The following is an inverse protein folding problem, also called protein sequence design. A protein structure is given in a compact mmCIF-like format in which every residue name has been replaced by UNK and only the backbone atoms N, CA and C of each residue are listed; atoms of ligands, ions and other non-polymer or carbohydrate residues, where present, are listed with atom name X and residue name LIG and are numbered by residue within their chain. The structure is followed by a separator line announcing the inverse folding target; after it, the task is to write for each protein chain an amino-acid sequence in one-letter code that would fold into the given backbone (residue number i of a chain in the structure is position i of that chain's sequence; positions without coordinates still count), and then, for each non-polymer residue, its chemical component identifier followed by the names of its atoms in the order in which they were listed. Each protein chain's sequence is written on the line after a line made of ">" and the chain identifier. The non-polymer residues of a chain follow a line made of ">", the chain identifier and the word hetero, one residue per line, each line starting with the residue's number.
data_IF_274736689581
#
_entry.id   IF_274736689581
#
_cell.length_a   1.000
_cell.length_b   1.000
_cell.length_c   1.000
_cell.angle_alpha   90.00
_cell.angle_beta   90.00
_cell.angle_gamma   90.00
#
_symmetry.space_group_name_H-M   'P 1'
#
loop_
_entity.id
_entity.type
_entity.pdbx_description
1 polymer ?
#
# COMPACT_ATOMS: atom_id res chain seq x y z
N UNK A 1 -26.94 -14.16 -9.23
CA UNK A 1 -25.82 -14.53 -7.87
C UNK A 1 -24.42 -14.37 -8.26
N UNK A 2 -23.85 -13.62 -6.92
CA UNK A 2 -22.30 -13.92 -7.52
C UNK A 2 -21.48 -15.46 -6.99
N UNK A 3 -20.96 -15.33 -7.64
CA UNK A 3 -20.21 -16.98 -8.14
C UNK A 3 -19.51 -17.26 -6.60
N UNK A 4 -19.48 -18.17 -5.83
CA UNK A 4 -18.87 -18.66 -4.93
C UNK A 4 -17.18 -19.71 -5.32
N UNK A 5 -16.57 -19.65 -4.54
CA UNK A 5 -15.45 -20.93 -4.60
C UNK A 5 -15.62 -22.34 -3.91
N UNK A 6 -15.84 -23.25 -4.39
CA UNK A 6 -16.30 -24.74 -3.99
C UNK A 6 -15.63 -25.30 -2.73
N UNK A 7 -14.98 -24.53 -1.65
CA UNK A 7 -14.12 -24.75 -0.68
C UNK A 7 -15.11 -24.47 0.55
N UNK A 8 -15.03 -24.85 1.64
CA UNK A 8 -15.53 -25.02 3.03
C UNK A 8 -14.61 -23.07 3.49
N UNK A 9 -15.42 -22.69 4.41
CA UNK A 9 -14.82 -21.42 4.69
C UNK A 9 -15.33 -21.40 5.95
N UNK A 10 -14.37 -20.57 7.05
CA UNK A 10 -14.07 -20.47 8.23
C UNK A 10 -14.25 -19.02 8.58
N UNK A 11 -14.90 -18.56 9.43
CA UNK A 11 -15.03 -17.41 10.50
C UNK A 11 -14.91 -17.67 11.41
N UNK A 12 -14.20 -17.02 12.63
CA UNK A 12 -13.94 -16.52 14.01
C UNK A 12 -13.65 -15.09 14.56
N UNK A 13 -14.57 -14.83 15.19
CA UNK A 13 -14.72 -13.34 15.92
C UNK A 13 -15.07 -13.48 17.18
N UNK A 14 -15.16 -12.72 18.07
CA UNK A 14 -15.44 -12.33 19.24
C UNK A 14 -16.72 -12.95 19.72
N UNK A 15 -17.69 -12.86 19.00
CA UNK A 15 -19.54 -13.18 19.00
C UNK A 15 -19.62 -14.75 18.52
N UNK A 16 -18.70 -15.12 18.09
CA UNK A 16 -18.64 -16.85 17.90
C UNK A 16 -17.61 -16.97 16.54
N UNK A 17 -18.02 -18.55 16.29
CA UNK A 17 -16.97 -19.31 15.45
C UNK A 17 -18.29 -19.93 14.18
N UNK A 18 -18.23 -19.36 13.06
CA UNK A 18 -19.25 -19.97 11.74
C UNK A 18 -18.53 -20.53 10.73
N UNK A 19 -19.03 -22.03 10.16
CA UNK A 19 -18.35 -22.73 9.26
C UNK A 19 -18.74 -22.68 8.31
N UNK A 20 -18.96 -22.61 6.95
CA UNK A 20 -19.52 -23.13 6.16
C UNK A 20 -19.08 -23.93 4.93
N UNK A 21 -20.00 -25.37 4.59
CA UNK A 21 -19.24 -26.21 3.81
C UNK A 21 -19.31 -26.01 2.14
N UNK A 22 -18.60 -26.18 1.86
CA UNK A 22 -18.80 -26.02 0.17
C UNK A 22 -19.81 -26.29 -0.22
N UNK A 23 -20.07 -25.83 -1.09
CA UNK A 23 -21.46 -25.88 -1.98
C UNK A 23 -20.85 -27.28 -3.15
N UNK A 24 -22.21 -27.45 -2.12
CA UNK A 24 -22.97 -29.37 -3.50
C UNK A 24 -23.97 -29.04 -4.09
N UNK A 25 -23.95 -27.72 -5.30
CA UNK A 25 -25.12 -28.13 -6.20
C UNK A 25 -26.31 -27.03 -5.61
N UNK A 26 -26.62 -26.87 -3.97
CA UNK A 26 -27.46 -25.88 -3.66
C UNK A 26 -26.74 -25.22 -2.48
N UNK A 27 -26.52 -24.38 -2.58
CA UNK A 27 -25.79 -22.79 -1.83
C UNK A 27 -25.49 -23.60 0.11
N UNK A 28 -24.40 -23.76 -0.10
CA UNK A 28 -23.95 -24.39 1.20
C UNK A 28 -24.51 -23.24 2.35
N UNK A 29 -24.72 -24.41 3.79
CA UNK A 29 -25.09 -23.58 4.80
C UNK A 29 -24.31 -23.30 5.70
N UNK A 30 -24.06 -22.14 6.31
CA UNK A 30 -23.41 -21.67 7.32
C UNK A 30 -23.93 -22.33 8.25
N UNK A 31 -23.38 -22.60 9.71
CA UNK A 31 -23.81 -23.00 10.85
C UNK A 31 -22.67 -22.65 11.76
N UNK A 32 -23.00 -22.11 12.53
CA UNK A 32 -21.85 -21.61 14.26
C UNK A 32 -21.65 -23.27 14.59
N UNK A 33 -20.66 -23.54 14.90
CA UNK A 33 -19.72 -24.41 15.34
C UNK A 33 -18.65 -23.84 16.62
N UNK A 34 -18.50 -25.18 17.72
CA UNK A 34 -17.10 -25.40 18.40
C UNK A 34 -16.12 -24.98 17.74
N UNK A 35 -14.91 -24.44 18.90
CA UNK A 35 -13.53 -24.42 19.07
C UNK A 35 -12.89 -25.62 18.21
N UNK A 36 -13.69 -26.53 18.62
CA UNK A 36 -12.91 -27.88 18.24
C UNK A 36 -13.40 -28.80 17.14
N UNK A 37 -14.99 -28.49 16.22
CA UNK A 37 -15.18 -28.34 14.88
C UNK A 37 -14.31 -27.44 13.99
N UNK A 38 -14.08 -26.28 14.84
CA UNK A 38 -13.27 -25.43 13.65
C UNK A 38 -12.13 -26.00 13.35
N UNK A 39 -11.14 -26.21 14.48
CA UNK A 39 -9.74 -26.36 14.28
C UNK A 39 -9.62 -27.87 13.29
N UNK A 40 -10.54 -28.94 13.58
CA UNK A 40 -10.93 -30.36 12.86
C UNK A 40 -11.17 -29.85 11.54
N UNK A 41 -12.09 -29.01 11.01
CA UNK A 41 -11.96 -28.62 9.86
C UNK A 41 -10.99 -27.93 8.81
N UNK A 42 -10.26 -27.31 10.19
CA UNK A 42 -9.17 -26.46 8.49
C UNK A 42 -7.74 -27.97 9.33
N UNK A 43 -7.59 -28.87 9.48
CA UNK A 43 -6.82 -29.94 9.64
C UNK A 43 -6.99 -30.58 8.85
N UNK A 44 -8.42 -30.56 7.98
CA UNK A 44 -8.99 -31.90 7.23
C UNK A 44 -9.56 -31.51 5.72
N UNK A 45 -9.19 -30.17 5.21
CA UNK A 45 -9.69 -29.70 4.33
C UNK A 45 -8.43 -28.27 3.75
N UNK A 46 -8.23 -27.89 2.55
CA UNK A 46 -7.66 -26.42 2.46
C UNK A 46 -9.26 -25.71 2.82
N UNK A 47 -9.02 -24.83 3.85
CA UNK A 47 -10.29 -23.99 4.37
C UNK A 47 -9.63 -22.47 3.54
N UNK A 48 -11.01 -21.83 3.54
CA UNK A 48 -10.88 -20.71 3.18
C UNK A 48 -11.09 -20.21 4.74
N UNK A 49 -10.43 -19.22 4.76
CA UNK A 49 -10.33 -17.86 6.07
C UNK A 49 -9.76 -16.29 5.63
N UNK A 50 -9.59 -15.47 6.50
CA UNK A 50 -9.21 -14.51 6.23
C UNK A 50 -8.16 -14.31 7.82
N UNK A 51 -7.05 -13.72 7.28
CA UNK A 51 -5.87 -13.55 8.90
C UNK A 51 -5.89 -14.66 9.44
N UNK A 52 -5.39 -15.81 8.89
CA UNK A 52 -4.87 -17.15 9.69
C UNK A 52 -4.72 -16.63 11.39
N UNK A 53 -3.37 -15.90 11.62
CA UNK A 53 -2.97 -15.90 12.77
C UNK A 53 -4.11 -15.51 13.79
N UNK A 54 -4.97 -13.88 13.26
CA UNK A 54 -6.19 -13.80 13.85
C UNK A 54 -7.08 -14.67 14.26
N UNK A 55 -7.37 -15.62 13.27
CA UNK A 55 -8.81 -16.57 13.50
C UNK A 55 -7.73 -18.02 14.24
N UNK A 56 -6.67 -18.13 14.06
CA UNK A 56 -5.78 -19.21 15.17
C UNK A 56 -6.03 -18.61 16.69
N UNK A 57 -5.86 -17.71 16.46
CA UNK A 57 -5.87 -16.87 17.79
C UNK A 57 -6.93 -16.72 18.38
N UNK A 58 -8.04 -16.59 17.93
CA UNK A 58 -9.66 -16.69 18.21
C UNK A 58 -10.08 -18.42 18.86
N UNK A 59 -9.51 -19.03 18.21
CA UNK A 59 -9.06 -20.34 18.18
C UNK A 59 -9.14 -20.80 19.59
N UNK A 60 -7.68 -20.12 20.11
CA UNK A 60 -6.65 -20.16 20.84
C UNK A 60 -5.97 -21.44 20.60
N UNK A 61 -5.75 -21.69 19.00
CA UNK A 61 -4.65 -22.67 18.24
C UNK A 61 -3.03 -22.12 18.20
N UNK A 62 -2.28 -22.52 18.08
CA UNK A 62 -1.64 -22.03 17.50
C UNK A 62 -0.76 -21.52 16.59
N UNK A 63 -1.17 -22.21 15.30
CA UNK A 63 -1.03 -21.77 14.30
C UNK A 63 -2.03 -22.93 12.96
N UNK A 64 -2.98 -21.78 12.29
CA UNK A 64 -3.93 -22.29 11.26
C UNK A 64 -3.04 -22.64 9.79
N UNK A 65 -3.04 -23.59 9.10
CA UNK A 65 -3.12 -23.87 7.59
C UNK A 65 -4.20 -23.40 6.82
N UNK A 66 -4.25 -22.87 6.34
CA UNK A 66 -5.45 -22.96 5.10
C UNK A 66 -5.05 -21.93 4.04
N UNK A 67 -6.49 -21.52 3.29
CA UNK A 67 -6.04 -20.69 1.99
C UNK A 67 -6.70 -19.44 2.60
N UNK A 68 -5.88 -18.40 2.94
CA UNK A 68 -5.57 -17.23 3.58
C UNK A 68 -5.97 -16.09 2.48
N UNK A 69 -6.78 -15.30 1.90
CA UNK A 69 -7.56 -14.48 1.29
C UNK A 69 -6.96 -13.04 1.34
N UNK A 70 -5.84 -12.61 2.15
CA UNK A 70 -4.77 -12.28 2.61
C UNK A 70 -3.97 -11.88 1.63
N UNK A 71 -3.54 -13.24 1.50
CA UNK A 71 -2.30 -13.76 0.94
C UNK A 71 -2.70 -13.67 -0.68
N UNK A 72 -3.96 -14.62 -1.03
CA UNK A 72 -4.16 -14.25 -2.50
C UNK A 72 -4.69 -12.86 -3.04
N UNK A 73 -5.28 -12.01 -1.68
CA UNK A 73 -5.43 -10.55 -2.16
C UNK A 73 -3.86 -9.77 -2.80
N UNK A 74 -2.88 -9.93 -1.53
CA UNK A 74 -1.86 -9.73 -2.21
C UNK A 74 -1.13 -10.11 -3.52
N UNK A 75 -1.45 -11.32 -4.14
CA UNK A 75 -0.92 -11.92 -5.23
C UNK A 75 -1.31 -11.53 -5.59
N UNK A 76 -3.12 -11.05 -6.24
CA UNK A 76 -3.50 -10.96 -7.37
C UNK A 76 -3.91 -9.40 -7.40
N UNK A 77 -3.38 -8.88 -6.50
CA UNK A 77 -3.66 -7.26 -6.46
C UNK A 77 -2.39 -6.71 -5.40
N UNK A 78 -1.12 -6.53 -6.41
CA UNK A 78 0.10 -6.40 -5.49
C UNK A 78 -0.21 -4.55 -5.81
N UNK A 79 0.65 -4.40 -4.92
CA UNK A 79 0.69 -2.74 -4.30
C UNK A 79 -0.55 -1.94 -4.56
N UNK A 80 -2.03 -3.02 -4.13
CA UNK A 80 -3.20 -2.03 -3.67
C UNK A 80 -3.66 -2.29 -2.08
N UNK A 81 -4.48 -1.08 -1.68
CA UNK A 81 -4.67 -1.71 -0.41
C UNK A 81 -5.86 -2.08 -0.45
N UNK A 82 -5.98 -3.13 0.95
CA UNK A 82 -6.81 -3.66 1.64
C UNK A 82 -7.24 -3.26 3.39
N UNK A 83 -8.06 -2.92 3.92
CA UNK A 83 -8.23 -3.11 5.22
C UNK A 83 -8.62 -4.98 5.40
N UNK A 84 -7.81 -4.86 6.03
CA UNK A 84 -7.39 -6.84 6.82
C UNK A 84 -8.37 -7.10 7.80
N UNK A 85 -9.86 -6.85 6.78
CA UNK A 85 -11.22 -7.50 7.90
C UNK A 85 -12.11 -7.71 6.88
N UNK A 86 -13.36 -8.64 6.84
CA UNK A 86 -14.16 -9.18 6.15
C UNK A 86 -15.03 -8.18 5.17
N UNK A 87 -15.74 -6.95 5.80
CA UNK A 87 -16.23 -5.66 5.13
C UNK A 87 -14.92 -4.72 4.43
N UNK A 88 -13.61 -5.02 4.71
CA UNK A 88 -12.84 -4.55 4.12
C UNK A 88 -12.25 -4.91 2.80
N UNK A 89 -12.29 -6.53 2.81
CA UNK A 89 -12.16 -7.09 2.04
C UNK A 89 -13.18 -6.80 0.82
N UNK A 90 -14.61 -7.36 1.30
CA UNK A 90 -15.79 -6.57 0.56
C UNK A 90 -15.95 -5.43 -0.26
N UNK A 91 -15.66 -4.50 0.44
CA UNK A 91 -14.93 -2.89 -0.04
C UNK A 91 -13.89 -3.00 -1.21
N UNK A 92 -13.06 -3.87 -1.05
CA UNK A 92 -11.64 -3.65 -2.27
C UNK A 92 -12.37 -4.39 -3.17
N UNK A 93 -12.87 -5.37 -3.09
CA UNK A 93 -13.74 -6.54 -4.40
C UNK A 93 -14.81 -6.23 -4.80
N UNK A 94 -15.46 -4.85 -4.38
CA UNK A 94 -16.90 -4.19 -4.71
C UNK A 94 -18.14 -5.50 -4.47
N UNK A 95 -17.82 -6.37 -3.13
CA UNK A 95 -18.43 -7.07 -3.00
C UNK A 95 -19.67 -6.45 -1.65
N UNK A 96 -20.55 -6.71 -2.06
CA UNK A 96 -21.50 -6.64 -0.79
C UNK A 96 -20.91 -7.33 0.63
N UNK A 97 -20.89 -6.12 1.82
CA UNK A 97 -20.67 -5.92 2.93
C UNK A 97 -21.63 -7.59 3.90
N UNK A 98 -20.82 -8.00 4.67
CA UNK A 98 -21.53 -8.62 5.46
C UNK A 98 -22.55 -7.95 6.16
N UNK A 99 -23.79 -8.65 6.36
CA UNK A 99 -24.63 -7.68 7.23
C UNK A 99 -24.43 -8.57 9.11
N UNK A 100 -23.81 -9.77 8.87
CA UNK A 100 -23.46 -10.49 10.40
C UNK A 100 -22.22 -11.52 10.06
N UNK A 101 -21.69 -11.59 11.34
CA UNK A 101 -20.79 -12.34 11.14
C UNK A 101 -20.99 -13.95 10.96
N UNK A 102 -22.11 -14.49 10.49
CA UNK A 102 -22.71 -15.80 10.25
C UNK A 102 -22.43 -15.65 8.85
N UNK A 103 -22.63 -14.51 7.90
CA UNK A 103 -22.98 -14.26 6.70
C UNK A 103 -21.26 -13.91 6.17
N UNK A 104 -20.09 -13.72 7.18
CA UNK A 104 -18.88 -13.86 6.74
C UNK A 104 -18.50 -15.29 5.89
N UNK A 105 -18.94 -16.35 5.81
CA UNK A 105 -17.80 -17.63 5.49
C UNK A 105 -18.89 -17.35 3.75
N UNK A 106 -19.87 -17.14 3.51
CA UNK A 106 -20.58 -16.82 2.56
C UNK A 106 -19.32 -15.57 1.42
N UNK A 107 -19.48 -14.96 2.06
CA UNK A 107 -18.33 -13.75 1.98
C UNK A 107 -17.10 -13.92 1.58
N UNK A 108 -16.42 -14.96 1.85
CA UNK A 108 -15.32 -15.28 1.74
C UNK A 108 -15.12 -16.46 0.80
N UNK A 109 -16.20 -17.27 0.18
CA UNK A 109 -16.33 -17.87 -0.98
C UNK A 109 -16.46 -17.03 -1.78
N UNK A 110 -17.00 -16.04 -2.17
CA UNK A 110 -17.46 -15.03 -2.83
C UNK A 110 -16.03 -14.21 -3.49
N UNK A 111 -15.32 -13.83 -1.88
CA UNK A 111 -14.14 -13.28 -2.31
C UNK A 111 -13.21 -13.84 -3.23
N UNK A 112 -12.85 -15.36 -2.54
CA UNK A 112 -11.98 -16.24 -3.63
C UNK A 112 -12.27 -16.66 -4.63
N UNK A 113 -14.06 -16.76 -5.24
CA UNK A 113 -14.14 -16.57 -6.78
C UNK A 113 -13.96 -15.11 -7.56
N UNK A 114 -13.97 -14.19 -6.77
CA UNK A 114 -13.75 -13.09 -7.01
C UNK A 114 -12.26 -12.56 -7.86
N UNK A 115 -11.32 -13.00 -7.02
CA UNK A 115 -10.17 -13.48 -6.82
C UNK A 115 -9.59 -14.08 -8.03
N UNK A 116 -10.00 -15.18 -8.15
CA UNK A 116 -9.68 -16.16 -9.64
C UNK A 116 -10.11 -15.65 -10.86
N UNK A 117 -11.58 -15.11 -10.81
CA UNK A 117 -12.12 -14.47 -11.62
C UNK A 117 -11.27 -13.05 -12.38
N UNK A 118 -10.32 -12.76 -11.26
CA UNK A 118 -9.64 -11.87 -12.03
C UNK A 118 -8.47 -12.10 -12.65
N UNK A 119 -7.90 -13.35 -11.89
CA UNK A 119 -7.01 -14.24 -12.42
C UNK A 119 -7.16 -14.41 -14.09
N UNK A 120 -8.53 -15.13 -14.47
CA UNK A 120 -8.88 -14.90 -15.42
C UNK A 120 -9.25 -13.96 -16.82
N UNK A 121 -9.50 -12.60 -16.46
CA UNK A 121 -10.03 -11.77 -16.97
C UNK A 121 -8.67 -11.22 -17.72
N UNK A 122 -9.32 -10.55 -19.12
CA UNK A 122 -8.28 -10.51 -19.86
C UNK A 122 -7.68 -8.43 -19.61
N UNK A 123 -8.73 -7.71 -18.84
CA UNK A 123 -8.32 -6.98 -18.10
C UNK A 123 -7.59 -6.83 -16.62
N UNK A 124 -7.06 -7.87 -16.83
CA UNK A 124 -5.96 -7.96 -15.35
C UNK A 124 -4.24 -7.40 -15.14
N UNK A 125 -4.93 -5.92 -15.09
CA UNK A 125 -3.69 -4.97 -15.23
C UNK A 125 -2.05 -5.29 -14.56
N UNK A 126 -2.24 -6.36 -13.75
CA UNK A 126 -1.13 -6.90 -12.87
C UNK A 126 -0.87 -8.29 -12.92
N UNK A 127 -1.51 -8.40 -14.22
CA UNK A 127 -1.33 -10.39 -14.53
C UNK A 127 0.46 -10.67 -14.82
N UNK A 128 1.53 -9.89 -15.20
CA UNK A 128 2.19 -9.63 -15.89
C UNK A 128 3.43 -10.11 -14.18
N UNK A 129 4.29 -11.15 -14.37
CA UNK A 129 5.40 -12.11 -13.89
C UNK A 129 3.92 -12.73 -12.52
N UNK A 130 2.71 -12.66 -13.03
CA UNK A 130 1.91 -13.85 -12.41
C UNK A 130 2.30 -15.22 -12.48
N UNK A 131 2.72 -15.43 -13.51
CA UNK A 131 3.06 -16.95 -13.76
C UNK A 131 4.28 -17.62 -13.11
N UNK A 132 4.92 -16.85 -13.56
CA UNK A 132 6.56 -16.88 -13.33
C UNK A 132 6.76 -17.27 -11.10
N UNK A 133 5.96 -15.81 -10.93
CA UNK A 133 5.92 -16.00 -8.93
C UNK A 133 5.16 -17.18 -9.12
N UNK A 134 3.71 -17.54 -9.61
CA UNK A 134 2.90 -18.49 -9.05
C UNK A 134 4.27 -20.19 -9.14
N UNK A 135 4.93 -20.42 -10.36
CA UNK A 135 5.82 -21.25 -10.35
C UNK A 135 6.69 -21.96 -9.35
N UNK A 136 7.56 -20.24 -8.83
CA UNK A 136 8.39 -20.22 -7.88
C UNK A 136 7.47 -20.60 -6.19
N UNK A 137 6.12 -19.76 -6.14
CA UNK A 137 5.06 -20.47 -5.01
C UNK A 137 4.38 -21.70 -4.76
N UNK A 138 4.62 -22.46 -6.19
CA UNK A 138 4.55 -23.93 -5.81
C UNK A 138 5.25 -24.82 -5.49
N UNK A 139 7.05 -24.68 -5.93
CA UNK A 139 7.80 -24.95 -5.07
C UNK A 139 7.88 -25.24 -3.73
N UNK A 140 7.47 -23.63 -3.96
CA UNK A 140 7.49 -23.39 -2.14
C UNK A 140 6.21 -24.03 -1.38
N UNK A 141 5.36 -25.02 -2.29
CA UNK A 141 4.00 -25.40 -1.28
C UNK A 141 3.25 -24.51 -0.56
N UNK A 142 3.14 -22.87 -1.43
CA UNK A 142 2.05 -22.28 -1.18
C UNK A 142 0.70 -22.92 -1.32
N UNK A 143 0.09 -22.61 -0.07
CA UNK A 143 -1.39 -23.25 -0.28
C UNK A 143 -2.29 -22.60 -1.14
N UNK A 144 -2.30 -21.29 -2.15
CA UNK A 144 -3.21 -21.16 -3.35
C UNK A 144 -2.40 -21.45 -4.85
N UNK A 145 -1.39 -22.20 -4.81
CA UNK A 145 -0.49 -22.59 -5.94
C UNK A 145 -1.51 -23.47 -6.81
N UNK A 146 -1.94 -24.47 -6.17
CA UNK A 146 -2.58 -25.49 -7.16
C UNK A 146 -3.62 -24.73 -7.40
N UNK A 147 -4.33 -24.37 -6.34
CA UNK A 147 -6.03 -23.62 -6.94
C UNK A 147 -5.60 -22.59 -8.12
N UNK A 148 -4.74 -21.80 -8.15
CA UNK A 148 -4.60 -20.71 -9.00
C UNK A 148 -4.03 -21.16 -10.19
N UNK A 149 -3.02 -22.36 -10.11
CA UNK A 149 -2.60 -22.67 -11.56
C UNK A 149 -3.73 -23.41 -12.81
N UNK A 150 -4.56 -23.35 -12.67
CA UNK A 150 -5.72 -23.60 -13.69
C UNK A 150 -5.80 -22.10 -14.38
N UNK A 151 -5.94 -21.15 -13.75
CA UNK A 151 -6.71 -19.83 -13.98
C UNK A 151 -5.61 -18.88 -14.50
N UNK A 152 -4.12 -18.95 -14.48
CA UNK A 152 -3.14 -18.24 -14.58
C UNK A 152 -2.34 -19.19 -15.79
N UNK A 153 -2.95 -18.32 -16.99
CA UNK A 153 -1.83 -19.10 -18.22
C UNK A 153 -0.67 -18.68 -18.24
N UNK A 154 0.09 -19.19 -19.02
CA UNK A 154 1.62 -19.28 -19.12
C UNK A 154 1.48 -18.15 -20.24
N UNK A 155 2.22 -17.09 -19.81
CA UNK A 155 2.74 -16.29 -20.99
C UNK A 155 3.45 -16.59 -22.39
N UNK A 156 3.46 -16.45 -23.75
CA UNK A 156 3.84 -16.60 -24.44
C UNK A 156 5.35 -15.94 -25.15
N UNK A 157 5.76 -14.82 -23.80
CA UNK A 157 7.27 -14.58 -23.98
C UNK A 157 7.82 -14.71 -22.34
N UNK A 158 9.13 -14.96 -22.41
CA UNK A 158 9.47 -14.79 -20.90
C UNK A 158 9.31 -13.41 -20.44
N UNK A 159 8.39 -13.12 -19.24
CA UNK A 159 8.03 -12.09 -18.43
C UNK A 159 9.77 -11.61 -17.82
N UNK A 160 9.92 -9.97 -17.94
CA UNK A 160 11.05 -9.60 -17.41
C UNK A 160 11.03 -9.61 -15.87
N UNK A 161 11.95 -10.29 -15.59
CA UNK A 161 12.17 -10.26 -14.60
C UNK A 161 12.67 -8.47 -13.67
N UNK A 162 12.32 -8.03 -12.32
CA UNK A 162 12.12 -6.97 -11.71
C UNK A 162 13.31 -6.42 -11.87
N UNK A 163 14.73 -7.12 -11.29
CA UNK A 163 15.93 -6.00 -11.65
C UNK A 163 16.10 -5.46 -13.44
N UNK A 164 15.48 -6.73 -14.09
CA UNK A 164 15.86 -5.81 -15.56
C UNK A 164 14.49 -4.90 -15.58
N UNK A 165 13.93 -4.19 -14.85
CA UNK A 165 12.51 -3.49 -14.96
C UNK A 165 13.26 -1.83 -14.89
N UNK A 166 14.02 -2.03 -13.13
CA UNK A 166 15.11 -0.94 -12.78
C UNK A 166 15.78 -0.07 -14.00
N UNK A 167 15.39 1.52 -13.68
CA UNK A 167 15.88 2.34 -14.69
C UNK A 167 17.73 2.06 -14.13
N UNK A 168 18.10 2.40 -14.89
CA UNK A 168 19.67 2.61 -14.67
C UNK A 168 20.05 4.21 -14.12
N UNK A 169 20.68 3.74 -12.68
CA UNK A 169 21.13 4.97 -11.63
C UNK A 169 22.73 5.36 -12.23
N UNK A 170 22.66 6.53 -12.94
CA UNK A 170 23.27 7.30 -13.60
C UNK A 170 23.81 8.94 -12.40
N UNK A 171 25.16 8.95 -12.21
CA UNK A 171 25.79 9.88 -11.49
C UNK A 171 25.50 11.14 -12.31
N UNK A 172 24.16 11.77 -12.06
CA UNK A 172 24.48 13.23 -12.37
C UNK A 172 25.19 14.31 -11.80
N UNK A 173 25.30 15.78 -13.01
CA UNK A 173 26.41 16.40 -12.18
C UNK A 173 25.64 17.40 -10.98
N UNK A 174 26.39 18.06 -9.93
CA UNK A 174 25.58 18.83 -9.32
C UNK A 174 24.30 19.44 -9.91
N UNK A 175 22.88 20.16 -9.39
CA UNK A 175 22.44 21.05 -9.56
C UNK A 175 22.55 22.19 -9.48
N UNK A 176 22.37 23.33 -10.64
CA UNK A 176 22.86 24.23 -10.37
C UNK A 176 22.36 25.18 -9.14
N UNK A 177 22.95 26.36 -8.75
CA UNK A 177 22.24 26.94 -7.48
C UNK A 177 20.70 27.88 -7.71
N UNK A 178 20.17 27.69 -6.85
CA UNK A 178 18.69 28.16 -7.01
C UNK A 178 18.66 29.68 -7.61
N UNK A 179 17.80 30.52 -8.25
CA UNK A 179 18.13 31.56 -8.50
C UNK A 179 17.48 32.39 -7.45
N UNK A 180 18.23 33.31 -7.04
CA UNK A 180 17.63 34.59 -6.59
C UNK A 180 16.21 35.53 -6.52
N UNK A 181 15.17 35.01 -5.93
CA UNK A 181 13.94 35.56 -6.40
C UNK A 181 12.98 36.04 -5.10
N UNK A 182 12.55 37.45 -5.42
CA UNK A 182 11.56 37.98 -4.36
C UNK A 182 10.33 37.40 -4.92
N UNK A 183 9.23 36.97 -3.74
CA UNK A 183 7.91 37.05 -3.53
C UNK A 183 7.27 38.11 -3.15
N UNK A 184 6.41 38.50 -4.37
CA UNK A 184 5.29 39.85 -3.58
C UNK A 184 4.06 38.68 -2.87
N UNK A 185 3.69 39.63 -2.18
CA UNK A 185 2.94 39.08 -1.05
C UNK A 185 1.15 38.73 -1.58
N UNK A 186 0.99 39.99 -2.53
CA UNK A 186 0.06 39.51 -3.10
C UNK A 186 0.19 38.06 -3.96
N UNK A 187 0.98 38.14 -4.55
CA UNK A 187 1.38 36.57 -5.12
C UNK A 187 1.37 35.51 -4.24
N UNK A 188 2.09 35.48 -3.44
CA UNK A 188 1.59 34.12 -2.44
C UNK A 188 0.25 34.26 -2.07
N UNK A 189 -0.30 34.96 -1.93
CA UNK A 189 -1.68 35.22 -1.05
C UNK A 189 -2.93 34.70 -2.45
N UNK A 190 -2.58 35.30 -3.40
CA UNK A 190 -2.71 34.27 -5.05
C UNK A 190 -2.96 32.74 -4.79
N UNK A 191 -1.62 32.26 -4.51
CA UNK A 191 -1.48 31.06 -4.32
C UNK A 191 -1.81 30.43 -3.54
N UNK A 192 -1.97 31.14 -1.91
CA UNK A 192 -2.64 30.12 -1.44
C UNK A 192 -4.41 30.17 -1.25
N UNK A 193 -4.63 31.13 -2.15
CA UNK A 193 -6.37 30.93 -2.49
C UNK A 193 -6.48 29.79 -3.08
N UNK A 194 -5.72 29.77 -4.42
CA UNK A 194 -5.94 28.92 -5.69
C UNK A 194 -5.78 27.57 -4.83
N UNK A 195 -4.43 27.21 -4.06
CA UNK A 195 -4.19 25.77 -3.15
C UNK A 195 -5.24 25.52 -2.40
N UNK A 196 -5.87 26.22 -1.88
CA UNK A 196 -7.35 26.19 -0.88
C UNK A 196 -8.55 26.10 -1.72
N UNK A 197 -9.03 26.31 -3.06
CA UNK A 197 -9.91 26.08 -3.57
C UNK A 197 -11.51 26.86 -3.41
N UNK A 198 -11.65 27.28 -4.53
CA UNK A 198 -13.10 28.30 -4.46
C UNK A 198 -14.07 27.71 -3.00
N UNK A 199 -14.72 28.67 -2.64
CA UNK A 199 -15.19 28.30 -1.71
C UNK A 199 -14.95 28.39 -0.45
N UNK A 200 -13.68 27.93 -0.39
CA UNK A 200 -12.62 27.72 1.25
C UNK A 200 -13.13 29.07 1.80
N UNK A 201 -13.33 28.92 3.48
CA UNK A 201 -13.03 29.89 4.05
C UNK A 201 -12.17 30.96 4.16
N UNK A 202 -12.12 32.20 3.93
CA UNK A 202 -10.77 33.19 4.30
C UNK A 202 -10.66 33.02 5.82
N UNK A 203 -9.20 32.86 6.43
CA UNK A 203 -8.68 32.82 7.38
C UNK A 203 -7.48 33.74 8.06
N UNK A 204 -7.59 34.70 8.00
CA UNK A 204 -6.80 35.80 8.37
C UNK A 204 -5.31 34.93 9.08
N UNK A 205 -5.29 34.42 9.91
CA UNK A 205 -4.11 33.89 10.53
C UNK A 205 -3.17 32.82 9.79
N UNK A 206 -4.28 32.39 8.59
CA UNK A 206 -3.44 31.29 7.41
C UNK A 206 -2.69 32.62 6.52
N UNK A 207 -3.29 33.36 6.01
CA UNK A 207 -2.53 34.38 5.26
C UNK A 207 -1.57 35.21 6.14
N UNK A 208 -1.56 35.21 7.11
CA UNK A 208 -0.28 36.05 7.84
C UNK A 208 0.71 35.33 7.66
N UNK A 209 0.09 33.46 8.07
CA UNK A 209 1.09 32.38 8.15
C UNK A 209 2.07 32.38 6.79
N UNK A 210 1.39 32.23 6.01
CA UNK A 210 1.59 32.40 4.61
C UNK A 210 2.81 33.59 4.14
N UNK A 211 2.49 34.70 3.93
CA UNK A 211 3.28 36.05 4.01
C UNK A 211 4.58 35.46 4.49
N UNK A 212 4.51 35.28 6.00
CA UNK A 212 5.26 35.02 6.70
C UNK A 212 6.51 34.14 5.92
N UNK A 213 5.52 33.43 6.24
CA UNK A 213 6.71 32.19 5.11
C UNK A 213 7.19 32.22 4.19
N UNK A 214 6.86 33.03 2.75
CA UNK A 214 7.55 33.33 1.86
C UNK A 214 8.36 34.72 1.93
N UNK A 215 8.16 35.60 3.13
CA UNK A 215 9.18 36.64 3.31
C UNK A 215 10.98 35.68 3.09
N UNK A 216 11.00 34.51 4.18
CA UNK A 216 11.91 33.79 4.50
C UNK A 216 12.98 33.36 2.93
N UNK A 217 12.17 33.36 1.95
CA UNK A 217 12.33 33.02 0.37
C UNK A 217 13.38 34.05 -0.18
N UNK A 218 13.15 35.21 0.32
CA UNK A 218 13.94 36.42 -0.51
C UNK A 218 15.39 36.49 0.18
N UNK A 219 16.22 36.94 -1.22
CA UNK A 219 17.59 37.50 -0.85
C UNK A 219 17.98 37.90 0.44
N UNK A 220 19.49 37.30 0.48
CA UNK A 220 19.99 37.85 1.79
C UNK A 220 20.27 39.37 1.48
N UNK A 221 20.14 40.12 2.41
CA UNK A 221 20.10 41.43 2.49
C UNK A 221 21.97 41.97 2.93
N UNK A 222 22.16 40.56 4.03
CA UNK A 222 23.79 40.48 5.01
C UNK A 222 24.35 39.48 4.85
N UNK A 223 25.46 39.69 4.63
CA UNK A 223 26.28 38.58 4.89
C UNK A 223 26.05 37.87 6.50
N UNK A 224 25.81 36.90 6.42
CA UNK A 224 25.94 35.90 8.05
C UNK A 224 24.45 35.77 8.96
N UNK A 225 24.20 36.80 8.34
CA UNK A 225 22.10 36.62 8.94
C UNK A 225 21.98 35.88 8.32
N UNK A 226 20.69 34.37 9.49
CA UNK A 226 20.06 33.45 9.08
C UNK A 226 18.77 34.65 8.42
N UNK A 227 17.99 33.51 7.62
CA UNK A 227 16.55 33.69 7.07
C UNK A 227 15.84 32.68 7.93
N UNK A 228 15.38 33.02 8.74
CA UNK A 228 14.46 32.11 10.00
C UNK A 228 13.45 32.83 10.33
N UNK A 229 12.26 31.95 9.67
CA UNK A 229 11.04 32.52 11.10
C UNK A 229 10.48 30.87 11.86
N UNK A 230 10.22 32.27 13.08
CA UNK A 230 9.34 30.82 13.85
C UNK A 230 7.78 31.88 14.16
N UNK A 231 7.36 30.14 13.60
CA UNK A 231 5.76 30.80 13.53
C UNK A 231 5.01 30.11 14.43
N UNK A 232 4.33 30.45 15.43
CA UNK A 232 3.57 29.75 15.86
C UNK A 232 1.88 29.89 15.10
N UNK A 233 1.79 28.17 15.35
CA UNK A 233 0.47 28.05 14.23
C UNK A 233 -0.83 27.51 14.73
N UNK A 234 -1.94 27.76 15.30
CA UNK A 234 -2.92 26.87 15.64
C UNK A 234 -3.60 25.63 15.20
N UNK A 235 -3.69 24.34 15.91
CA UNK A 235 -4.47 23.53 14.92
C UNK A 235 -5.60 23.83 14.39
N UNK A 236 -5.61 23.26 13.27
CA UNK A 236 -6.93 23.56 11.46
C UNK A 236 -6.66 24.70 11.03
N UNK A 237 -5.76 25.56 11.48
CA UNK A 237 -5.38 27.11 10.36
C UNK A 237 -5.37 27.21 9.31
N UNK A 238 -4.70 25.59 8.48
CA UNK A 238 -4.69 24.94 7.21
C UNK A 238 -3.10 25.36 6.61
N UNK A 239 -2.21 25.00 8.24
CA UNK A 239 -0.55 25.04 7.98
C UNK A 239 0.24 24.66 7.01
N UNK A 240 -0.23 23.35 5.66
CA UNK A 240 0.04 23.06 5.24
C UNK A 240 0.21 23.40 4.38
N UNK A 241 -1.03 24.18 3.49
CA UNK A 241 -1.10 24.94 2.48
C UNK A 241 -0.44 26.07 2.72
N UNK A 242 -0.51 27.17 4.42
CA UNK A 242 0.13 27.95 4.50
C UNK A 242 1.98 28.22 4.36
N UNK A 243 2.46 26.82 4.29
CA UNK A 243 3.77 27.00 3.54
C UNK A 243 4.07 26.73 2.52
N UNK A 244 3.40 25.80 1.60
CA UNK A 244 3.08 24.92 0.65
C UNK A 244 2.97 26.18 -0.75
N UNK A 245 2.21 27.22 -0.58
CA UNK A 245 1.84 28.29 -1.38
C UNK A 245 3.00 28.94 -1.57
N UNK A 246 3.74 29.84 -0.80
CA UNK A 246 5.22 30.31 -0.72
C UNK A 246 6.04 29.73 -1.23
N UNK A 247 6.29 28.09 -0.64
CA UNK A 247 7.25 27.46 -1.21
C UNK A 247 7.29 26.81 -2.80
N UNK A 248 6.02 26.40 -3.12
CA UNK A 248 5.28 26.38 -4.94
C UNK A 248 5.98 27.40 -5.90
N UNK A 249 6.10 29.12 -5.24
CA UNK A 249 6.37 29.94 -6.08
C UNK A 249 7.55 30.05 -6.35
N UNK A 250 8.33 29.87 -4.99
CA UNK A 250 9.52 30.04 -4.95
C UNK A 250 10.48 28.84 -5.64
N UNK A 251 10.17 27.52 -5.69
CA UNK A 251 10.59 26.81 -6.09
C UNK A 251 10.51 26.46 -7.96
N UNK A 252 9.33 26.91 -8.17
CA UNK A 252 8.68 27.46 -9.41
C UNK A 252 9.69 28.58 -10.56
N UNK A 253 9.57 29.43 -9.45
CA UNK A 253 10.61 30.52 -10.20
C UNK A 253 12.50 30.52 -9.97
N UNK A 254 12.42 30.31 -8.64
CA UNK A 254 14.16 29.67 -8.76
C UNK A 254 14.87 28.76 -9.41
N UNK A 255 14.10 27.54 -9.47
CA UNK A 255 14.25 26.17 -10.10
C UNK A 255 14.82 25.66 -8.71
N UNK A 256 14.76 25.91 -7.50
CA UNK A 256 15.40 25.61 -6.37
C UNK A 256 14.14 24.07 -5.59
N UNK A 257 14.79 23.72 -4.73
CA UNK A 257 14.36 22.36 -4.49
C UNK A 257 14.15 22.62 -3.06
N UNK A 258 12.61 22.63 -2.19
CA UNK A 258 12.34 22.69 -0.94
C UNK A 258 12.30 21.41 -0.24
N UNK A 259 12.41 22.09 1.14
CA UNK A 259 12.87 20.34 1.98
C UNK A 259 11.73 20.93 3.38
N UNK A 260 10.52 19.80 3.22
CA UNK A 260 9.58 19.92 4.28
C UNK A 260 9.85 18.86 5.29
N UNK A 261 10.28 19.15 6.21
CA UNK A 261 10.30 18.01 6.95
C UNK A 261 9.53 17.89 8.50
N UNK A 262 8.89 17.22 8.82
CA UNK A 262 8.06 16.64 10.18
C UNK A 262 8.19 15.49 10.57
N UNK A 263 7.27 15.35 11.93
CA UNK A 263 7.80 14.38 13.00
C UNK A 263 7.40 12.73 12.63
N UNK A 264 6.39 12.82 12.22
CA UNK A 264 5.53 11.31 11.94
C UNK A 264 5.27 11.20 10.04
N UNK A 265 5.43 9.55 10.21
CA UNK A 265 5.10 9.04 8.87
C UNK A 265 3.67 9.51 8.21
N UNK A 266 2.53 9.09 9.52
CA UNK A 266 1.27 10.06 9.16
C UNK A 266 1.35 11.64 8.64
N UNK A 267 1.81 12.00 9.28
CA UNK A 267 2.21 13.57 8.67
C UNK A 267 2.49 13.30 7.16
N UNK A 268 4.04 12.73 6.87
CA UNK A 268 4.04 12.95 5.98
C UNK A 268 3.18 12.40 4.80
N UNK A 269 2.39 11.37 5.00
CA UNK A 269 1.39 10.70 3.96
C UNK A 269 0.76 11.87 3.61
N UNK A 270 0.26 13.03 5.17
CA UNK A 270 -0.98 14.19 5.18
C UNK A 270 0.02 14.93 3.92
N UNK A 271 0.86 15.23 4.31
CA UNK A 271 1.76 16.44 3.27
C UNK A 271 1.68 15.43 2.14
N UNK A 272 2.13 14.68 1.28
CA UNK A 272 2.32 14.33 0.03
C UNK A 272 1.15 14.46 -0.91
N UNK A 273 -0.12 13.93 -0.25
CA UNK A 273 -1.04 14.24 -0.56
C UNK A 273 -1.61 15.64 -0.30
N UNK A 274 -1.59 16.45 0.28
CA UNK A 274 -2.22 18.23 0.10
C UNK A 274 -0.99 18.57 -0.77
N UNK A 275 0.30 18.25 -1.31
CA UNK A 275 1.41 18.34 -1.79
C UNK A 275 0.59 18.67 -3.58
N UNK A 276 -0.03 17.65 -4.19
CA UNK A 276 -0.95 17.16 -5.32
C UNK A 276 -1.63 19.09 -5.49
N UNK A 277 -1.83 19.59 -4.32
CA UNK A 277 -2.47 21.18 -5.04
C UNK A 277 -1.96 21.70 -5.59
N UNK A 278 -0.36 21.81 -5.19
CA UNK A 278 0.55 22.81 -5.23
C UNK A 278 1.17 22.44 -6.47
N UNK A 279 1.77 21.18 -6.82
CA UNK A 279 2.52 20.79 -8.11
C UNK A 279 1.51 19.39 -8.92
N UNK A 280 2.21 19.43 -10.15
CA UNK A 280 1.00 18.25 -11.04
C UNK A 280 1.65 16.82 -10.49
N UNK A 281 1.00 15.95 -10.93
CA UNK A 281 1.21 15.01 -10.76
C UNK A 281 2.73 14.37 -11.54
N UNK A 282 2.79 14.90 -12.37
CA UNK A 282 4.33 14.60 -13.08
C UNK A 282 4.64 16.14 -13.60
N UNK A 283 6.20 16.28 -13.28
CA UNK A 283 6.48 17.13 -14.52
C UNK A 283 6.76 16.79 -16.07
N UNK A 284 6.89 17.78 -16.92
CA UNK A 284 6.78 17.72 -18.55
C UNK A 284 7.96 16.11 -19.12
N UNK A 285 9.13 16.05 -17.86
CA UNK A 285 9.82 15.10 -18.04
C UNK A 285 9.31 13.73 -17.61
N UNK A 286 8.15 13.71 -17.27
CA UNK A 286 7.58 12.51 -16.26
C UNK A 286 7.81 12.18 -14.66
N UNK A 287 9.07 13.09 -14.34
CA UNK A 287 9.50 12.72 -13.20
C UNK A 287 8.78 13.12 -12.37
N UNK A 288 8.22 12.81 -10.95
CA UNK A 288 7.41 13.07 -9.75
C UNK A 288 8.08 14.57 -9.40
N UNK A 289 7.16 15.77 -9.15
CA UNK A 289 7.82 16.38 -8.75
C UNK A 289 7.91 16.89 -7.13
N UNK A 290 7.34 15.72 -6.65
CA UNK A 290 7.29 15.86 -5.41
C UNK A 290 7.51 14.80 -4.71
N UNK A 291 8.79 14.03 -3.80
CA UNK A 291 9.55 12.77 -3.67
C UNK A 291 9.11 12.72 -1.33
N UNK A 292 8.95 11.50 -1.12
CA UNK A 292 9.35 11.54 0.09
C UNK A 292 10.65 11.04 0.30
N UNK A 293 11.13 11.20 1.05
CA UNK A 293 12.30 10.33 1.91
C UNK A 293 12.46 10.28 3.34
N UNK A 294 13.19 9.06 3.73
CA UNK A 294 12.71 8.07 4.86
C UNK A 294 13.95 7.46 4.85
N UNK A 295 14.48 6.92 6.29
CA UNK A 295 15.51 6.37 6.04
C UNK A 295 15.73 4.90 5.88
N UNK A 296 16.99 4.35 4.94
CA UNK A 296 16.66 3.18 4.07
C UNK A 296 15.82 2.12 4.96
N UNK A 297 16.12 1.58 6.23
CA UNK A 297 15.48 1.11 6.54
C UNK A 297 13.51 0.57 6.28
N UNK A 298 13.73 1.55 5.61
CA UNK A 298 11.60 1.99 5.00
C UNK A 298 11.66 1.06 3.86
N UNK A 299 12.40 0.75 3.56
CA UNK A 299 12.36 0.73 1.51
C UNK A 299 13.10 -0.58 1.15
N UNK A 300 12.76 -1.16 0.78
CA UNK A 300 12.67 -2.43 -0.01
C UNK A 300 14.48 -2.58 -0.38
N UNK A 301 15.36 -3.46 0.18
CA UNK A 301 16.76 -3.71 0.08
C UNK A 301 16.38 -4.95 -1.50
N UNK A 302 16.90 -3.82 -2.52
CA UNK A 302 17.29 -4.75 -3.97
C UNK A 302 17.88 -6.26 -3.77
N UNK A 303 19.19 -5.93 -2.86
CA UNK A 303 20.50 -6.81 -2.77
C UNK A 303 19.53 -8.24 -2.00
N UNK A 304 19.14 -7.77 -0.72
CA UNK A 304 18.30 -8.84 0.40
C UNK A 304 16.81 -9.45 -0.33
N UNK A 305 16.32 -8.34 -0.90
CA UNK A 305 15.54 -9.26 -1.95
C UNK A 305 15.82 -10.38 -2.79
N UNK A 306 17.08 -10.51 -3.76
CA UNK A 306 17.73 -11.25 -4.62
C UNK A 306 17.88 -12.53 -3.65
N UNK A 307 18.96 -12.18 -3.06
CA UNK A 307 19.60 -13.15 -1.94
C UNK A 307 17.83 -14.34 -1.47
N UNK A 308 17.01 -13.40 -0.84
CA UNK A 308 15.89 -14.13 -0.50
C UNK A 308 15.36 -14.57 -1.51
N UNK A 309 15.09 -14.75 -2.89
CA UNK A 309 14.84 -15.27 -3.74
C UNK A 309 15.70 -16.34 -4.42
N UNK A 310 16.71 -16.66 -4.21
CA UNK A 310 18.16 -17.13 -4.51
C UNK A 310 17.91 -18.54 -3.46
N UNK A 311 17.41 -18.43 -2.45
CA UNK A 311 17.41 -19.27 -1.56
C UNK A 311 18.19 -19.15 -0.10
N UNK A 312 18.33 -17.56 0.06
CA UNK A 312 18.82 -17.61 1.42
C UNK A 312 17.64 -17.87 2.46
N UNK A 313 16.35 -17.47 1.70
CA UNK A 313 14.97 -18.08 2.62
C UNK A 313 14.67 -19.09 2.02
N UNK A 314 13.62 -19.79 3.52
CA UNK A 314 13.13 -21.32 3.02
C UNK A 314 11.38 -21.06 3.98
N UNK A 315 10.25 -21.76 3.19
CA UNK A 315 9.28 -21.79 3.68
C UNK A 315 8.69 -20.68 3.56
N UNK A 316 7.86 -20.09 4.74
CA UNK A 316 7.04 -19.24 4.69
C UNK A 316 7.98 -17.64 4.65
N UNK A 317 8.96 -17.14 5.65
CA UNK A 317 9.88 -16.29 4.47
C UNK A 317 10.29 -16.51 3.13
N UNK A 318 10.27 -17.21 2.26
CA UNK A 318 10.72 -17.55 1.32
C UNK A 318 9.62 -17.21 0.13
N UNK A 319 7.76 -17.86 1.23
CA UNK A 319 6.75 -17.36 -0.15
C UNK A 319 6.21 -16.15 0.49
N UNK A 320 6.81 -14.95 1.40
CA UNK A 320 6.93 -13.74 1.64
C UNK A 320 7.19 -12.99 0.72
N UNK A 321 8.81 -13.04 0.41
CA UNK A 321 9.62 -12.86 -0.54
C UNK A 321 9.48 -12.78 -1.50
N UNK A 322 8.59 -13.75 -2.47
CA UNK A 322 7.65 -14.19 -3.88
C UNK A 322 6.80 -12.99 -3.79
N UNK A 323 5.62 -13.03 -2.56
CA UNK A 323 4.86 -11.80 -2.71
C UNK A 323 5.43 -10.60 -2.54
N UNK A 324 6.71 -10.31 -1.77
CA UNK A 324 7.45 -8.77 -1.94
C UNK A 324 7.55 -8.48 -3.30
N UNK A 325 8.56 -9.55 -4.45
CA UNK A 325 8.91 -9.18 -5.37
C UNK A 325 7.82 -8.92 -6.40
N UNK A 326 6.89 -9.79 -6.13
CA UNK A 326 5.33 -9.28 -6.95
C UNK A 326 5.10 -7.84 -6.49
N UNK A 327 5.26 -7.54 -5.03
CA UNK A 327 4.65 -6.31 -4.77
C UNK A 327 5.40 -5.19 -5.45
N UNK A 328 6.81 -5.26 -5.25
CA UNK A 328 8.09 -4.27 -5.48
C UNK A 328 7.74 -3.90 -7.29
N UNK A 329 7.43 -5.26 -8.04
CA UNK A 329 7.19 -4.93 -9.65
C UNK A 329 6.04 -3.96 -9.98
N UNK A 330 5.14 -3.56 -9.08
CA UNK A 330 4.18 -2.98 -9.26
C UNK A 330 3.98 -1.42 -7.76
N UNK A 331 5.04 -1.30 -7.08
CA UNK A 331 5.43 -0.34 -6.45
C UNK A 331 5.60 1.04 -6.94
N UNK A 332 5.07 2.05 -6.14
CA UNK A 332 5.24 3.43 -6.73
C UNK A 332 6.33 3.75 -6.40
N UNK A 333 7.13 3.50 -5.21
CA UNK A 333 7.96 4.33 -4.94
C UNK A 333 9.34 3.01 -3.62
N UNK A 334 8.37 1.54 -3.63
CA UNK A 334 9.45 0.91 -2.92
C UNK A 334 9.64 0.68 -1.44
N UNK A 335 8.81 1.36 -0.31
CA UNK A 335 8.39 2.23 0.69
C UNK A 335 7.57 1.12 1.25
N UNK A 336 8.50 -0.13 2.00
CA UNK A 336 7.89 -0.72 2.86
C UNK A 336 7.15 -0.76 4.11
N UNK A 337 7.25 0.35 4.75
CA UNK A 337 6.81 0.96 5.40
C UNK A 337 5.91 2.03 5.63
N UNK A 338 4.59 1.49 5.39
CA UNK A 338 3.91 2.93 5.33
C UNK A 338 3.43 3.31 3.89
N UNK A 339 3.81 2.86 2.97
CA UNK A 339 3.54 2.78 1.64
C UNK A 339 2.28 2.21 0.97
N UNK A 340 2.69 1.77 -0.12
CA UNK A 340 1.76 0.47 -1.12
C UNK A 340 1.72 -0.98 -0.79
N UNK A 341 2.56 -1.00 0.13
CA UNK A 341 2.90 -2.84 0.63
C UNK A 341 1.79 -3.05 2.10
N UNK A 342 1.05 -3.81 1.78
CA UNK A 342 0.23 -3.92 2.86
C UNK A 342 0.59 -4.08 3.86
N UNK A 343 0.31 -3.20 5.08
CA UNK A 343 1.14 -3.57 6.56
C UNK A 343 0.86 -4.76 7.27
N UNK A 344 -0.46 -5.04 6.80
CA UNK A 344 -0.88 -6.49 7.35
C UNK A 344 -0.05 -7.89 6.96
N UNK A 345 0.35 -7.60 5.65
CA UNK A 345 1.01 -8.99 4.74
C UNK A 345 2.05 -9.08 6.19
N UNK A 346 3.29 -8.75 7.02
CA UNK A 346 4.02 -8.66 8.00
C UNK A 346 3.51 -9.80 8.85
N UNK A 347 2.10 -9.09 9.40
CA UNK A 347 1.59 -10.28 10.51
C UNK A 347 1.34 -11.29 10.24
N UNK A 348 0.87 -11.96 8.82
CA UNK A 348 0.51 -13.06 8.07
C UNK A 348 2.33 -14.45 8.25
N UNK A 349 2.87 -13.48 8.36
CA UNK A 349 4.40 -14.31 8.53
C UNK A 349 5.10 -13.73 9.56
N UNK A 350 5.54 -14.75 10.14
CA UNK A 350 6.53 -14.07 11.56
C UNK A 350 7.47 -12.58 11.25
N UNK A 351 7.03 -11.73 12.43
CA UNK A 351 7.70 -10.34 12.40
C UNK A 351 9.24 -10.41 11.63
N UNK A 352 10.03 -11.55 11.47
CA UNK A 352 11.61 -10.83 11.06
C UNK A 352 11.25 -11.19 9.67
N UNK A 353 10.55 -11.80 8.95
CA UNK A 353 10.53 -11.62 7.20
C UNK A 353 10.70 -10.67 6.31
N UNK A 354 9.64 -9.61 6.78
CA UNK A 354 9.82 -7.98 6.60
C UNK A 354 11.18 -7.19 6.89
N UNK A 355 11.33 -7.82 8.25
CA UNK A 355 12.79 -6.62 8.51
C UNK A 355 13.82 -7.54 7.63
N UNK A 356 13.94 -8.24 7.54
CA UNK A 356 15.29 -9.06 6.08
C UNK A 356 15.65 -8.52 4.88
N UNK A 357 13.90 -7.76 4.53
CA UNK A 357 14.03 -7.32 2.95
C UNK A 357 13.80 -5.69 3.21
N UNK A 358 14.40 -4.91 4.16
CA UNK A 358 14.73 -3.99 4.47
C UNK A 358 16.21 -3.44 4.75
#
# INVERSE_FOLDING_TARGET
>A
MTATLPLPALHASHAGTWLRDAPQVAGGSTRGCSKGEAVMAAADTPLLLLNAPLVASRLGYPDLSGLDLLELFAFVHPAKFCVPTPKGLAHALGLEEPASDDAVPLLLQRAGAALIARCESAEWTEREGAWSSLQSLARLRWPWAQVLSPHIRQPERAEKWLFARLPEWEEAPERAQPQQVLLDELEVEGQLERLTGEGAERREGQRQFSRGAGSVFAPRDRNKRPHVLLAQAGTGIGKTLGYLAPASLWAERSGGTVWVSTYTKNLQRQLRQESTRAWPAARPDGSPPVVVRKGRENYLCLLNLEDALQGGFSGRPAVLAQLVARWAAYSSDGDMIGGDLPGWLGTLFRKRGIAALT
#
